data_IF_341985717454
#
_entry.id   IF_341985717454
#
_cell.length_a   1.000
_cell.length_b   1.000
_cell.length_c   1.000
_cell.angle_alpha   90.00
_cell.angle_beta   90.00
_cell.angle_gamma   90.00
#
_symmetry.space_group_name_H-M   'P 1'
#
loop_
_entity.id
_entity.type
_entity.pdbx_description
1 polymer ?
#
# COMPACT_ATOMS: atom_id res chain seq x y z
N UNK A 1 -20.32 -4.91 23.96
CA UNK A 1 -20.20 -4.00 23.53
C UNK A 1 -18.97 -4.13 21.67
N UNK A 2 -19.58 -4.36 20.65
CA UNK A 2 -18.15 -4.93 19.49
C UNK A 2 -17.96 -3.67 19.26
N UNK A 3 -16.78 -3.39 19.45
CA UNK A 3 -15.76 -3.28 19.37
C UNK A 3 -15.64 -3.01 17.35
N UNK A 4 -16.13 -2.22 16.32
CA UNK A 4 -16.20 -1.55 15.45
C UNK A 4 -14.75 -1.55 15.13
N UNK A 5 -14.46 -3.01 14.56
CA UNK A 5 -12.66 -2.58 13.62
C UNK A 5 -13.37 -1.84 13.37
N UNK A 6 -12.38 -0.50 13.19
CA UNK A 6 -12.67 0.84 12.26
C UNK A 6 -11.60 0.33 10.78
N UNK A 7 -12.04 -0.35 9.88
CA UNK A 7 -11.78 -0.64 9.02
C UNK A 7 -10.94 0.36 7.87
N UNK A 8 -9.53 1.15 8.43
CA UNK A 8 -8.57 2.03 7.75
C UNK A 8 -8.54 1.31 7.14
N UNK A 9 -8.79 0.57 5.89
CA UNK A 9 -8.22 -0.10 5.05
C UNK A 9 -8.13 0.66 3.57
N UNK A 10 -7.67 1.17 2.67
CA UNK A 10 -7.97 1.39 1.41
C UNK A 10 -9.42 1.19 0.93
N UNK A 11 -9.90 2.03 0.36
CA UNK A 11 -11.80 1.75 -0.04
C UNK A 11 -11.79 0.74 -1.32
N UNK A 12 -10.60 0.59 -1.76
CA UNK A 12 -10.47 -0.11 -3.10
C UNK A 12 -8.98 -1.16 -3.39
N UNK A 13 -9.56 -2.38 -4.11
CA UNK A 13 -8.33 -3.43 -4.32
C UNK A 13 -7.41 -2.54 -4.99
N UNK A 14 -6.19 -2.41 -5.01
CA UNK A 14 -5.06 -2.28 -5.82
C UNK A 14 -4.62 -3.24 -6.80
N UNK A 15 -4.40 -2.63 -7.99
CA UNK A 15 -4.72 -3.68 -9.15
C UNK A 15 -2.83 -3.41 -9.65
N UNK A 16 -2.25 -4.58 -10.26
CA UNK A 16 -1.50 -4.42 -10.60
C UNK A 16 -1.19 -3.39 -12.04
N UNK A 17 -0.94 -2.42 -12.52
CA UNK A 17 -0.96 -2.31 -14.08
C UNK A 17 -0.61 -3.20 -15.22
N UNK A 18 0.40 -4.11 -15.46
CA UNK A 18 0.49 -5.10 -16.07
C UNK A 18 -0.30 -6.05 -16.41
N UNK A 19 -0.50 -7.08 -15.42
CA UNK A 19 -1.32 -8.06 -15.59
C UNK A 19 -2.73 -7.84 -15.06
N UNK A 20 -3.34 -6.43 -14.75
CA UNK A 20 -4.63 -6.07 -14.11
C UNK A 20 -4.92 -6.92 -12.30
N UNK A 21 -4.54 -7.87 -12.14
CA UNK A 21 -4.66 -8.51 -10.68
C UNK A 21 -3.98 -8.09 -9.36
N UNK A 22 -5.15 -8.24 -8.66
CA UNK A 22 -5.34 -7.36 -7.06
C UNK A 22 -3.82 -7.69 -6.67
N UNK A 23 -3.08 -6.65 -5.72
CA UNK A 23 -2.21 -6.56 -5.26
C UNK A 23 -2.26 -6.24 -3.98
N UNK A 24 -1.25 -6.74 -3.04
CA UNK A 24 -1.82 -6.32 -1.69
C UNK A 24 -1.67 -5.13 -1.33
N UNK A 25 -2.48 -4.25 -0.58
CA UNK A 25 -2.10 -3.02 0.01
C UNK A 25 -1.38 -2.93 0.96
N UNK A 26 -0.19 -1.93 1.00
CA UNK A 26 0.59 -1.85 2.01
C UNK A 26 0.75 -0.20 2.36
N UNK A 27 0.94 0.19 3.66
CA UNK A 27 1.06 1.51 3.87
C UNK A 27 2.74 1.35 3.74
N UNK A 28 3.14 2.54 3.19
CA UNK A 28 4.48 2.83 2.95
C UNK A 28 4.60 3.73 3.42
N UNK A 29 3.99 4.65 3.97
CA UNK A 29 4.28 5.89 4.97
C UNK A 29 3.23 6.47 5.14
N UNK A 30 3.51 7.66 5.78
CA UNK A 30 1.78 8.31 7.12
C UNK A 30 2.32 9.54 6.38
N UNK A 31 1.61 11.00 6.30
CA UNK A 31 1.92 12.33 6.15
C UNK A 31 0.78 13.03 7.08
N UNK A 32 1.44 13.73 7.55
CA UNK A 32 0.78 14.83 9.02
C UNK A 32 -0.09 16.00 8.56
N UNK A 33 -1.46 16.02 8.30
CA UNK A 33 -1.95 16.78 7.45
C UNK A 33 -3.13 17.43 8.78
N UNK A 34 -2.90 18.64 9.09
CA UNK A 34 -4.10 19.29 9.70
C UNK A 34 -4.12 18.61 11.40
N UNK A 35 -2.94 18.38 11.87
CA UNK A 35 -2.81 17.55 12.98
C UNK A 35 -2.92 16.09 12.93
N UNK A 36 -3.66 15.40 11.95
CA UNK A 36 -4.02 14.70 11.90
C UNK A 36 -2.80 13.63 11.21
N UNK A 37 -2.63 12.50 11.86
CA UNK A 37 -1.70 11.45 11.16
C UNK A 37 -2.38 10.40 9.99
N UNK A 38 -2.60 10.66 8.72
CA UNK A 38 -2.88 10.08 7.71
C UNK A 38 -1.71 9.01 7.10
N UNK A 39 -2.28 7.89 6.97
CA UNK A 39 -1.43 6.46 6.16
C UNK A 39 -1.87 6.93 4.82
N UNK A 40 -0.36 6.60 4.09
CA UNK A 40 -0.21 6.41 2.49
C UNK A 40 -0.91 5.11 2.29
N UNK A 41 -1.20 4.37 1.52
CA UNK A 41 -1.32 3.05 0.94
C UNK A 41 -0.94 3.35 -0.57
N UNK A 42 -0.27 1.95 -1.05
CA UNK A 42 -0.09 1.67 -2.45
C UNK A 42 0.27 0.49 -2.42
N UNK A 43 -0.21 0.08 -3.96
CA UNK A 43 0.07 -1.30 -4.58
C UNK A 43 1.47 -2.15 -3.85
N UNK A 44 1.33 -3.20 -3.47
CA UNK A 44 2.30 -4.39 -2.67
C UNK A 44 3.01 -4.67 -4.03
N UNK A 45 4.24 -5.00 -3.96
CA UNK A 45 5.29 -6.47 -5.20
C UNK A 45 3.68 -7.06 -5.89
N UNK A 46 4.10 -6.97 -7.11
CA UNK A 46 2.97 -8.04 -8.03
C UNK A 46 3.66 -9.37 -7.69
N UNK A 47 3.22 -10.67 -7.62
CA UNK A 47 3.20 -11.66 -6.91
C UNK A 47 3.46 -12.92 -8.42
N UNK A 48 2.30 -12.59 -9.46
CA UNK A 48 2.40 -13.24 -10.56
C UNK A 48 3.81 -13.53 -11.38
N UNK A 49 4.24 -14.69 -11.70
CA UNK A 49 5.63 -15.12 -11.55
C UNK A 49 5.41 -14.83 -13.87
N UNK A 50 4.43 -14.67 -14.07
CA UNK A 50 4.18 -14.71 -15.60
C UNK A 50 3.90 -12.90 -16.15
N UNK A 51 4.18 -12.10 -15.02
CA UNK A 51 4.45 -10.54 -14.93
C UNK A 51 5.64 -9.97 -15.21
N UNK A 52 5.52 -9.19 -16.02
CA UNK A 52 6.72 -8.77 -16.72
C UNK A 52 7.17 -7.29 -15.79
N UNK A 53 6.41 -6.96 -14.84
CA UNK A 53 6.63 -6.39 -13.02
C UNK A 53 6.99 -7.07 -12.01
N UNK A 54 7.20 -8.78 -11.89
CA UNK A 54 7.47 -9.26 -10.96
C UNK A 54 8.47 -8.89 -9.87
N UNK A 55 8.07 -8.76 -8.94
CA UNK A 55 8.94 -8.31 -7.61
C UNK A 55 9.57 -6.64 -7.73
N UNK A 56 8.90 -5.75 -9.15
CA UNK A 56 9.76 -4.26 -8.30
C UNK A 56 8.79 -3.82 -6.92
N UNK A 57 9.66 -3.94 -6.33
CA UNK A 57 9.59 -3.10 -4.76
C UNK A 57 9.15 -2.14 -4.95
N UNK A 58 8.17 -1.51 -4.55
CA UNK A 58 7.93 -0.11 -4.48
C UNK A 58 8.73 1.01 -3.38
N UNK A 59 9.47 1.44 -4.48
CA UNK A 59 10.72 2.25 -4.13
C UNK A 59 10.12 2.70 -2.32
N UNK A 60 11.04 2.41 -1.11
CA UNK A 60 11.05 2.47 0.14
C UNK A 60 11.19 4.01 0.22
N UNK A 61 10.03 4.98 0.42
CA UNK A 61 10.25 6.15 0.63
C UNK A 61 11.37 6.12 2.25
N UNK A 62 12.31 6.39 2.59
CA UNK A 62 12.95 7.49 3.86
C UNK A 62 12.99 6.40 4.73
N UNK A 63 13.75 6.10 5.02
CA UNK A 63 14.54 5.45 5.97
C UNK A 63 15.52 6.83 6.19
N UNK A 64 14.81 7.98 6.97
CA UNK A 64 15.99 8.89 7.37
C UNK A 64 16.51 8.80 8.64
N UNK A 65 17.86 7.92 8.83
CA UNK A 65 18.96 7.98 9.35
C UNK A 65 19.58 9.59 9.67
N UNK A 66 19.08 9.45 11.53
CA UNK A 66 19.50 10.66 12.49
C UNK A 66 20.92 10.64 12.35
#
# INVERSE_FOLDING_TARGET
MSKAERETGPQGALVCPACKQPVTTMVRGRHKTLGVVVPVWRPGPCHNPECSEHLKEPDRPGRRTY
#
